data_IF_522745756030
#
_entry.id   IF_522745756030
#
_cell.length_a   1.000
_cell.length_b   1.000
_cell.length_c   1.000
_cell.angle_alpha   90.00
_cell.angle_beta   90.00
_cell.angle_gamma   90.00
#
_symmetry.space_group_name_H-M   'P 1'
#
loop_
_entity.id
_entity.type
_entity.pdbx_description
1 polymer ?
#
# COMPACT_ATOMS: atom_id res chain seq x y z
N UNK A 1 -62.39 -42.77 -21.60
CA UNK A 1 -62.20 -41.60 -21.97
C UNK A 1 -60.92 -41.15 -20.80
N UNK A 2 -59.73 -41.49 -21.23
CA UNK A 2 -57.87 -41.58 -20.82
C UNK A 2 -57.75 -40.04 -21.07
N UNK A 3 -57.37 -39.36 -20.28
CA UNK A 3 -56.77 -38.08 -20.40
C UNK A 3 -55.13 -38.07 -21.01
N UNK A 4 -55.12 -36.84 -22.08
CA UNK A 4 -53.80 -36.81 -22.46
C UNK A 4 -53.01 -36.04 -21.82
N UNK A 5 -51.67 -36.52 -22.03
CA UNK A 5 -50.32 -36.23 -21.41
C UNK A 5 -49.73 -34.74 -22.03
N UNK A 6 -49.92 -34.26 -21.43
CA UNK A 6 -48.22 -32.87 -22.04
C UNK A 6 -47.07 -33.35 -21.84
N UNK A 7 -46.24 -33.20 -23.23
CA UNK A 7 -44.83 -33.59 -23.04
C UNK A 7 -44.50 -32.23 -22.31
N UNK A 8 -43.37 -32.72 -21.47
CA UNK A 8 -42.64 -31.71 -20.07
C UNK A 8 -41.16 -30.95 -21.28
N UNK A 9 -41.82 -29.90 -20.91
CA UNK A 9 -40.98 -28.65 -21.55
C UNK A 9 -39.72 -28.64 -20.86
N UNK A 10 -38.54 -28.75 -21.55
CA UNK A 10 -37.27 -29.02 -20.80
C UNK A 10 -37.00 -27.46 -20.62
N UNK A 11 -36.85 -26.70 -19.26
CA UNK A 11 -36.00 -25.41 -19.61
C UNK A 11 -34.56 -25.74 -19.47
N UNK A 12 -33.95 -25.45 -20.55
CA UNK A 12 -32.73 -24.98 -20.78
C UNK A 12 -32.29 -23.57 -19.82
N UNK A 13 -31.65 -24.18 -18.62
CA UNK A 13 -31.29 -23.63 -17.69
C UNK A 13 -29.68 -22.76 -18.28
N UNK A 14 -29.67 -21.61 -18.37
CA UNK A 14 -28.48 -20.99 -19.22
C UNK A 14 -27.72 -20.69 -18.48
N UNK A 15 -26.19 -21.54 -18.18
CA UNK A 15 -25.04 -21.41 -17.58
C UNK A 15 -25.34 -19.55 -17.22
N UNK A 16 -25.47 -19.53 -15.79
CA UNK A 16 -25.60 -18.14 -15.11
C UNK A 16 -24.06 -17.90 -15.35
N UNK A 17 -24.07 -16.57 -16.16
CA UNK A 17 -22.86 -15.64 -15.92
C UNK A 17 -22.17 -15.50 -14.97
N UNK A 18 -21.36 -16.36 -14.83
CA UNK A 18 -19.89 -15.54 -13.82
C UNK A 18 -19.91 -14.52 -13.76
N UNK A 19 -20.23 -13.58 -12.86
CA UNK A 19 -20.14 -12.51 -12.88
C UNK A 19 -18.48 -12.14 -12.37
N UNK A 20 -17.81 -12.18 -13.44
CA UNK A 20 -16.14 -12.37 -13.56
C UNK A 20 -16.42 -10.42 -13.01
N UNK A 21 -16.86 -10.21 -11.76
CA UNK A 21 -15.84 -9.06 -11.12
C UNK A 21 -14.56 -9.45 -11.18
N UNK A 22 -14.14 -9.18 -11.97
CA UNK A 22 -12.37 -9.06 -11.89
C UNK A 22 -12.05 -7.72 -10.62
N UNK A 23 -11.74 -9.13 -9.41
CA UNK A 23 -11.36 -7.72 -8.26
C UNK A 23 -9.89 -7.55 -8.69
N UNK A 24 -9.81 -6.71 -9.75
CA UNK A 24 -8.78 -5.83 -10.11
C UNK A 24 -7.98 -5.45 -8.94
N UNK A 25 -7.30 -6.26 -8.57
CA UNK A 25 -6.02 -5.64 -7.03
C UNK A 25 -5.76 -4.61 -7.91
N UNK A 26 -6.10 -3.52 -7.46
CA UNK A 26 -5.50 -1.95 -7.84
C UNK A 26 -4.28 -2.36 -7.12
N UNK A 27 -3.26 -2.67 -7.30
CA UNK A 27 -1.80 -2.49 -6.70
C UNK A 27 -1.63 -1.10 -5.82
N UNK A 28 -2.26 -0.70 -4.90
CA UNK A 28 -2.15 0.99 -4.10
C UNK A 28 -0.46 0.98 -4.57
N UNK A 29 -0.36 2.37 -4.95
CA UNK A 29 0.49 3.14 -5.26
C UNK A 29 1.85 2.65 -4.34
N UNK A 30 3.10 2.44 -4.83
CA UNK A 30 3.88 1.76 -3.90
C UNK A 30 4.43 3.02 -3.33
N UNK A 31 4.31 2.84 -1.78
CA UNK A 31 4.66 4.01 -0.91
C UNK A 31 5.85 3.64 0.44
N UNK A 32 6.25 4.86 0.86
CA UNK A 32 7.47 4.48 2.27
C UNK A 32 6.83 5.00 3.50
N UNK A 33 6.45 3.81 4.25
CA UNK A 33 5.99 3.71 5.82
C UNK A 33 7.66 3.96 6.57
N UNK A 34 7.16 4.82 7.38
CA UNK A 34 8.44 5.40 8.45
C UNK A 34 7.73 5.09 9.92
N UNK A 35 8.79 4.25 10.61
CA UNK A 35 7.96 4.38 12.25
C UNK A 35 9.40 4.63 13.32
N UNK A 36 8.20 5.07 14.23
CA UNK A 36 9.29 5.24 14.99
C UNK A 36 9.27 4.33 16.19
N UNK A 37 10.10 3.29 16.38
CA UNK A 37 10.34 2.48 16.94
C UNK A 37 11.22 2.84 18.59
N UNK A 38 11.40 4.15 18.91
CA UNK A 38 11.77 4.72 20.11
C UNK A 38 10.96 4.44 21.32
N UNK A 39 11.53 5.36 22.58
CA UNK A 39 10.54 5.49 23.59
C UNK A 39 9.57 6.14 23.73
N UNK A 40 9.12 7.39 22.74
CA UNK A 40 8.14 8.09 22.24
C UNK A 40 6.84 7.47 21.80
N UNK A 41 6.00 8.15 21.68
CA UNK A 41 4.74 7.67 21.19
C UNK A 41 4.70 6.76 19.69
N UNK A 42 4.30 6.06 19.78
CA UNK A 42 4.21 5.39 18.08
C UNK A 42 3.55 5.87 16.87
N UNK A 43 4.45 6.72 16.36
CA UNK A 43 4.00 7.22 15.23
C UNK A 43 4.13 6.77 14.00
N UNK A 44 3.86 6.25 12.61
CA UNK A 44 4.02 6.32 11.61
C UNK A 44 3.32 7.45 10.64
N UNK A 45 4.67 7.43 9.26
CA UNK A 45 4.25 8.46 8.30
C UNK A 45 3.94 6.61 6.96
N UNK A 46 3.19 7.77 6.24
CA UNK A 46 2.76 7.23 5.25
C UNK A 46 3.05 7.97 4.14
N UNK A 47 4.09 8.21 3.01
CA UNK A 47 3.64 9.47 1.65
C UNK A 47 4.39 8.49 0.78
N UNK A 48 4.26 8.54 -0.63
CA UNK A 48 4.30 7.52 -1.85
C UNK A 48 4.70 8.60 -2.67
N UNK A 49 5.72 8.35 -3.78
CA UNK A 49 6.25 9.12 -4.90
C UNK A 49 5.35 9.91 -5.97
N UNK A 50 5.33 11.50 -6.14
CA UNK A 50 4.98 12.25 -7.18
C UNK A 50 4.76 11.98 -8.46
N UNK A 51 4.27 12.14 -9.26
CA UNK A 51 4.46 12.04 -10.77
C UNK A 51 5.43 12.83 -11.09
N UNK A 52 6.47 11.52 -11.38
CA UNK A 52 7.87 11.65 -12.20
C UNK A 52 9.00 11.36 -11.03
N UNK A 53 8.84 11.07 -9.82
CA UNK A 53 9.78 10.85 -8.65
C UNK A 53 9.53 9.38 -8.96
N UNK A 54 10.64 7.81 -8.77
CA UNK A 54 10.61 7.14 -8.36
C UNK A 54 10.93 6.96 -6.98
N UNK A 55 10.11 5.56 -6.88
CA UNK A 55 10.37 4.80 -5.26
C UNK A 55 11.43 4.81 -4.59
N UNK A 56 12.43 4.97 -5.70
CA UNK A 56 14.20 4.66 -4.91
C UNK A 56 14.50 5.54 -4.77
N UNK A 57 14.09 7.33 -5.30
CA UNK A 57 14.51 8.54 -5.32
C UNK A 57 14.12 8.85 -3.60
N UNK A 58 12.42 8.25 -3.88
CA UNK A 58 11.96 8.81 -2.70
C UNK A 58 12.47 8.38 -1.20
N UNK A 59 12.89 7.13 -1.44
CA UNK A 59 13.37 6.46 -0.69
C UNK A 59 14.98 7.04 0.03
N UNK A 60 15.45 7.33 -1.20
CA UNK A 60 17.11 7.99 -0.39
C UNK A 60 16.83 9.00 -0.02
N UNK A 61 15.85 10.12 -0.53
CA UNK A 61 16.26 11.00 0.21
C UNK A 61 14.94 11.27 1.56
N UNK A 62 14.09 10.36 2.30
CA UNK A 62 13.82 9.86 3.13
C UNK A 62 15.21 9.30 3.94
N UNK A 63 15.80 8.54 3.69
CA UNK A 63 17.16 8.48 4.45
C UNK A 63 17.99 9.71 4.47
N UNK A 64 18.10 10.44 3.70
CA UNK A 64 18.76 11.42 3.67
C UNK A 64 18.41 12.35 4.81
N UNK A 65 16.65 12.89 5.25
CA UNK A 65 16.32 13.50 5.73
C UNK A 65 16.73 13.11 6.91
N UNK A 66 16.00 12.00 7.22
CA UNK A 66 16.56 11.66 8.69
C UNK A 66 17.74 11.72 9.28
N UNK A 67 18.90 11.48 8.35
CA UNK A 67 20.17 11.83 8.37
C UNK A 67 20.44 12.77 8.85
N UNK A 68 20.11 13.83 8.09
CA UNK A 68 20.25 15.47 8.30
C UNK A 68 19.67 15.69 9.36
N UNK A 69 18.11 15.16 9.92
CA UNK A 69 17.45 15.43 11.01
C UNK A 69 18.31 14.64 12.85
N UNK A 70 19.47 14.26 12.15
CA UNK A 70 20.30 13.32 14.03
C UNK A 70 18.94 12.38 14.05
N UNK A 71 18.25 11.59 13.22
CA UNK A 71 17.66 10.65 13.84
C UNK A 71 18.34 9.22 13.63
N UNK A 72 17.97 8.32 14.25
CA UNK A 72 18.63 6.82 14.22
C UNK A 72 18.21 5.97 13.86
N UNK A 73 18.76 5.48 12.47
CA UNK A 73 17.74 4.58 11.28
C UNK A 73 18.29 3.46 12.01
N UNK A 74 17.04 2.63 12.87
CA UNK A 74 17.61 0.77 13.14
C UNK A 74 17.14 -0.03 12.11
N UNK A 75 16.48 0.02 10.97
CA UNK A 75 16.41 -0.88 9.48
C UNK A 75 15.64 0.00 8.82
N UNK A 76 15.89 -0.49 7.46
CA UNK A 76 15.41 -0.08 6.30
C UNK A 76 15.19 -1.06 5.30
N UNK A 77 13.91 -1.89 4.62
CA UNK A 77 13.43 -2.45 3.53
C UNK A 77 13.28 -2.04 2.30
N UNK A 78 13.46 -1.88 1.24
CA UNK A 78 13.06 -1.62 0.33
C UNK A 78 12.87 -2.70 -0.69
N UNK A 79 11.63 -2.45 -1.98
CA UNK A 79 11.34 -3.44 -2.70
C UNK A 79 10.38 -2.46 -3.80
N UNK A 80 10.03 -3.52 -5.22
CA UNK A 80 9.16 -2.15 -6.46
C UNK A 80 8.18 -2.06 -5.68
N UNK A 81 7.46 -2.56 -4.66
CA UNK A 81 5.97 -2.28 -4.39
C UNK A 81 6.15 -1.29 -2.82
N UNK A 82 7.50 -1.10 -2.44
CA UNK A 82 6.93 -0.36 -1.49
C UNK A 82 8.44 -0.04 -0.32
N UNK A 83 8.60 0.70 0.41
CA UNK A 83 9.97 0.51 1.01
C UNK A 83 9.03 1.02 3.08
N UNK A 84 9.99 0.48 3.96
CA UNK A 84 10.01 0.70 5.13
C UNK A 84 10.94 1.00 5.54
N UNK A 85 11.24 2.21 6.99
CA UNK A 85 12.13 2.75 7.76
C UNK A 85 11.96 2.57 8.70
N UNK A 86 12.60 1.97 9.94
CA UNK A 86 12.75 2.07 11.64
C UNK A 86 13.28 3.21 11.69
N UNK A 87 12.89 4.32 12.85
CA UNK A 87 13.93 4.85 13.36
C UNK A 87 13.58 5.01 15.05
N UNK A 88 14.52 5.39 15.39
CA UNK A 88 14.41 6.04 16.93
C UNK A 88 15.03 7.48 17.44
N UNK A 89 14.17 8.18 17.45
CA UNK A 89 13.93 9.38 17.83
C UNK A 89 12.93 9.82 19.14
N UNK A 90 13.59 10.81 19.91
CA UNK A 90 12.88 10.91 21.05
C UNK A 90 12.34 12.43 20.52
N UNK A 91 11.98 12.82 19.33
CA UNK A 91 11.15 14.11 18.45
C UNK A 91 9.87 13.52 18.82
N UNK A 92 8.61 14.38 18.98
CA UNK A 92 7.62 14.26 19.17
C UNK A 92 7.33 14.40 17.53
N UNK A 93 7.33 15.44 17.67
CA UNK A 93 6.78 15.88 16.19
C UNK A 93 7.62 15.74 14.82
N UNK A 94 8.31 14.12 14.67
CA UNK A 94 9.54 13.99 13.61
C UNK A 94 8.49 13.51 12.40
N UNK A 95 7.20 13.29 12.49
CA UNK A 95 6.38 13.10 11.21
C UNK A 95 6.33 14.01 10.48
N UNK A 96 6.31 15.52 10.71
CA UNK A 96 6.31 16.52 9.96
C UNK A 96 7.95 17.26 8.87
N UNK A 97 8.68 16.49 9.57
CA UNK A 97 10.48 17.17 9.71
C UNK A 97 10.42 16.20 8.70
N UNK A 98 10.37 15.05 8.45
CA UNK A 98 11.10 13.99 7.38
C UNK A 98 10.26 14.63 6.01
N UNK A 99 10.97 14.57 4.41
CA UNK A 99 11.13 15.22 3.58
C UNK A 99 11.13 14.26 2.45
N UNK A 100 10.44 13.45 2.00
CA UNK A 100 10.94 12.15 0.85
C UNK A 100 11.00 12.64 -0.49
N UNK A 101 10.58 14.01 -0.80
CA UNK A 101 10.34 14.66 -2.27
C UNK A 101 11.86 15.30 -2.62
N UNK A 102 12.15 15.92 -1.89
CA UNK A 102 13.53 16.14 -2.07
C UNK A 102 13.61 17.74 -2.35
N UNK A 103 14.41 18.43 -2.66
CA UNK A 103 14.72 19.49 -3.45
C UNK A 103 15.70 19.23 -4.56
#
# INVERSE_FOLDING_TARGET
MASTTNPHRIDESAPSSVDQSETQSRSEPPSIFIFNVGRTKWKQSNDGPWEGETLLECFANALRSIGSKGYVVQGAMYSPEGANIFIDTEDEVWVESIDIHGQ
#
